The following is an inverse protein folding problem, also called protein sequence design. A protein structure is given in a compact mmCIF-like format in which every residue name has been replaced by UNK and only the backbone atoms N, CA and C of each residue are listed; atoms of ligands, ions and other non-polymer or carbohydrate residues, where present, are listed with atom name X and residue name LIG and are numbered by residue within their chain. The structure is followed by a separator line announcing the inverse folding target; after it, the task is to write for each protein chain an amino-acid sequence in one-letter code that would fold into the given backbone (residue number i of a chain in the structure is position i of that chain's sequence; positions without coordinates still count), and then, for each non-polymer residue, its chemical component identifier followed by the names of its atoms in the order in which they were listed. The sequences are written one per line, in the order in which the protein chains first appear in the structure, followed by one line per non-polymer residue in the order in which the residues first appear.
data_IF_328266807636
#
_entry.id   IF_328266807636
#
_cell.length_a   1.000
_cell.length_b   1.000
_cell.length_c   1.000
_cell.angle_alpha   90.00
_cell.angle_beta   90.00
_cell.angle_gamma   90.00
#
_symmetry.space_group_name_H-M   'P 1'
#
loop_
_entity.id
_entity.type
_entity.pdbx_description
1 polymer ?
#
# COMPACT_ATOMS: atom_id res chain seq x y z
N UNK A 1 -13.11 -33.37 31.90
CA UNK A 1 -12.52 -32.16 31.51
C UNK A 1 -13.00 -31.34 30.78
N UNK A 2 -13.05 -30.12 30.53
CA UNK A 2 -14.03 -29.63 29.87
C UNK A 2 -13.31 -28.59 28.55
N UNK A 3 -13.11 -29.19 27.39
CA UNK A 3 -12.89 -28.63 26.14
C UNK A 3 -12.53 -27.66 25.67
N UNK A 4 -12.99 -26.85 26.86
CA UNK A 4 -13.11 -25.03 26.51
C UNK A 4 -12.20 -24.35 27.05
N UNK A 5 -11.15 -25.05 27.91
CA UNK A 5 -9.52 -25.16 28.06
C UNK A 5 -8.60 -25.05 27.05
N UNK A 6 -9.15 -25.71 26.07
CA UNK A 6 -8.13 -25.91 24.78
C UNK A 6 -8.11 -24.59 23.70
N UNK A 7 -9.60 -24.37 23.81
CA UNK A 7 -9.64 -23.22 22.56
C UNK A 7 -9.56 -21.55 22.88
N UNK A 8 -9.58 -21.80 24.32
CA UNK A 8 -8.49 -20.12 24.51
C UNK A 8 -7.30 -20.20 24.64
N UNK A 9 -6.59 -21.08 24.47
CA UNK A 9 -4.93 -20.72 24.25
C UNK A 9 -4.72 -20.75 22.65
N UNK A 10 -5.26 -21.25 21.98
CA UNK A 10 -5.38 -20.85 20.27
C UNK A 10 -6.19 -19.04 20.11
N UNK A 11 -6.62 -18.92 20.54
CA UNK A 11 -6.90 -17.37 20.30
C UNK A 11 -6.29 -16.39 20.61
N UNK A 12 -5.04 -16.64 21.27
CA UNK A 12 -3.90 -15.59 22.64
C UNK A 12 -2.97 -15.67 21.66
N UNK A 13 -2.52 -15.85 20.27
CA UNK A 13 -1.09 -16.03 20.15
C UNK A 13 -1.09 -15.59 18.73
N UNK A 14 -1.95 -14.44 18.50
CA UNK A 14 -1.29 -13.44 16.84
C UNK A 14 -1.23 -12.19 16.80
N UNK A 15 -1.00 -12.09 18.25
CA UNK A 15 -0.84 -10.60 19.37
C UNK A 15 0.60 -9.93 19.45
N UNK A 16 1.63 -10.78 19.09
CA UNK A 16 3.10 -10.24 19.54
C UNK A 16 4.13 -10.52 18.71
N UNK A 17 4.09 -9.70 17.40
CA UNK A 17 5.24 -9.62 16.26
C UNK A 17 5.33 -8.29 15.79
N UNK A 18 4.61 -7.51 16.58
CA UNK A 18 5.29 -6.18 16.01
C UNK A 18 6.74 -6.37 16.70
N UNK A 19 7.43 -7.12 15.86
CA UNK A 19 9.04 -6.82 15.30
C UNK A 19 9.09 -5.66 15.55
N UNK A 20 9.62 -4.84 16.31
CA UNK A 20 10.32 -3.62 16.00
C UNK A 20 11.32 -3.36 15.22
N UNK A 21 10.81 -2.63 14.03
CA UNK A 21 11.41 -2.67 12.76
C UNK A 21 12.72 -1.56 13.15
N UNK A 22 13.81 -2.25 13.74
CA UNK A 22 14.90 -1.38 13.44
C UNK A 22 14.98 -0.49 12.83
N UNK A 23 14.90 0.80 13.67
CA UNK A 23 15.44 2.02 14.07
C UNK A 23 17.08 2.13 13.82
N UNK A 24 17.46 1.48 12.51
CA UNK A 24 18.53 2.19 11.92
C UNK A 24 17.97 3.14 11.33
N UNK A 25 18.62 4.24 11.35
CA UNK A 25 18.75 5.52 10.78
C UNK A 25 18.74 5.43 9.24
N UNK A 26 18.02 5.16 8.39
CA UNK A 26 17.45 5.08 7.34
C UNK A 26 18.07 6.47 7.12
N UNK A 27 19.12 6.41 6.57
CA UNK A 27 19.58 7.89 6.13
C UNK A 27 18.98 9.27 5.28
N UNK A 28 18.66 7.76 4.53
CA UNK A 28 18.05 8.98 3.35
C UNK A 28 16.45 8.78 3.06
N UNK A 29 15.81 8.90 3.71
CA UNK A 29 14.07 8.62 4.46
C UNK A 29 13.97 9.83 5.73
N UNK A 30 12.97 10.68 4.85
CA UNK A 30 12.54 11.60 5.61
C UNK A 30 11.12 11.21 6.01
N UNK A 31 10.49 12.36 7.08
CA UNK A 31 9.05 11.47 7.84
C UNK A 31 7.98 11.70 6.83
N UNK A 32 8.23 12.35 5.51
CA UNK A 32 7.34 12.60 4.94
C UNK A 32 6.94 11.58 3.89
N UNK A 33 8.47 10.76 3.28
CA UNK A 33 8.68 9.67 2.77
C UNK A 33 8.05 8.42 3.52
N UNK A 34 8.16 8.41 4.76
CA UNK A 34 8.16 7.01 5.57
C UNK A 34 6.19 7.24 5.92
N UNK A 35 5.66 8.56 5.55
CA UNK A 35 4.48 8.54 6.29
C UNK A 35 3.63 8.23 4.95
N UNK A 36 4.03 8.86 3.84
CA UNK A 36 3.78 8.30 2.40
C UNK A 36 3.67 6.55 2.03
N UNK A 37 4.61 6.21 2.66
CA UNK A 37 4.88 4.78 2.13
C UNK A 37 4.10 3.72 3.23
N UNK A 38 3.64 4.32 4.34
CA UNK A 38 2.77 3.89 5.47
C UNK A 38 1.69 3.85 4.62
N UNK A 39 0.97 5.10 4.25
CA UNK A 39 -0.20 5.13 3.69
C UNK A 39 -0.23 3.77 2.23
N UNK A 40 0.41 4.17 1.87
CA UNK A 40 0.91 3.32 0.12
C UNK A 40 0.80 1.93 0.98
N UNK A 41 0.86 1.53 1.97
CA UNK A 41 0.84 0.11 2.48
C UNK A 41 -0.72 -0.14 2.77
N UNK A 42 -1.21 0.75 3.69
CA UNK A 42 -3.01 0.68 3.81
C UNK A 42 -3.49 0.87 2.24
N UNK A 43 -2.86 1.39 1.17
CA UNK A 43 -3.68 1.68 -0.15
C UNK A 43 -3.39 0.22 -0.96
N UNK A 44 -2.59 -0.15 -0.68
CA UNK A 44 -2.18 -1.75 -1.13
C UNK A 44 -3.25 -2.77 -0.77
N UNK A 45 -3.29 -2.63 0.58
CA UNK A 45 -3.98 -3.65 1.15
C UNK A 45 -5.52 -3.73 0.81
N UNK A 46 -6.02 -2.54 0.43
CA UNK A 46 -6.88 -2.02 0.01
C UNK A 46 -7.48 -2.78 -1.87
N UNK A 47 -6.38 -2.80 -2.23
CA UNK A 47 -6.17 -3.66 -3.37
C UNK A 47 -5.74 -5.07 -3.64
N UNK A 48 -5.26 -5.62 -2.61
CA UNK A 48 -5.21 -7.17 -2.79
C UNK A 48 -6.37 -7.58 -2.10
N UNK A 49 -7.52 -7.00 -1.37
CA UNK A 49 -8.87 -7.11 -0.60
C UNK A 49 -9.65 -7.16 -2.05
N UNK A 50 -9.48 -5.95 -2.89
CA UNK A 50 -10.12 -5.69 -4.05
C UNK A 50 -10.13 -6.92 -5.10
N UNK A 51 -8.94 -7.54 -4.93
CA UNK A 51 -8.26 -8.85 -6.42
C UNK A 51 -9.01 -10.36 -5.48
N UNK A 52 -9.22 -10.65 -4.17
CA UNK A 52 -10.04 -11.71 -3.98
C UNK A 52 -11.31 -11.14 -3.46
N UNK A 53 -11.90 -10.51 -3.53
CA UNK A 53 -13.40 -9.57 -3.95
C UNK A 53 -14.05 -9.90 -5.13
N UNK A 54 -15.02 -10.09 -5.12
CA UNK A 54 -16.16 -9.77 -6.50
C UNK A 54 -17.25 -9.21 -6.42
N UNK A 55 -18.10 -8.65 -7.67
CA UNK A 55 -19.29 -7.71 -7.70
C UNK A 55 -19.01 -6.32 -7.09
N UNK A 56 -20.28 -5.93 -6.33
CA UNK A 56 -20.05 -4.65 -6.10
C UNK A 56 -18.86 -4.07 -5.14
N UNK A 57 -18.65 -5.65 -4.10
CA UNK A 57 -17.51 -5.07 -3.16
C UNK A 57 -16.09 -5.29 -3.59
N UNK A 58 -16.04 -5.84 -4.44
CA UNK A 58 -15.27 -5.79 -5.43
C UNK A 58 -15.07 -4.16 -6.04
N UNK A 59 -16.07 -3.51 -6.68
CA UNK A 59 -16.06 -2.19 -7.17
C UNK A 59 -15.97 -1.05 -6.12
N UNK A 60 -16.71 -1.30 -4.57
CA UNK A 60 -16.53 -0.53 -3.77
C UNK A 60 -14.97 -0.58 -3.24
N UNK A 61 -14.20 -1.56 -2.88
CA UNK A 61 -13.01 -1.63 -2.70
C UNK A 61 -12.18 -0.82 -3.42
N UNK A 62 -12.15 -1.11 -5.47
CA UNK A 62 -11.40 -0.30 -5.97
C UNK A 62 -11.96 1.13 -6.23
N UNK A 63 -13.20 1.04 -5.70
CA UNK A 63 -13.21 3.22 -5.48
C UNK A 63 -12.72 3.83 -4.69
N UNK A 64 -12.51 2.99 -3.65
CA UNK A 64 -11.88 3.29 -2.36
C UNK A 64 -10.45 3.70 -2.87
N UNK A 65 -9.16 2.50 -2.83
CA UNK A 65 -8.31 2.08 -3.22
C UNK A 65 -7.58 3.09 -4.23
N UNK A 66 -8.62 3.43 -5.32
CA UNK A 66 -8.69 4.71 -6.36
C UNK A 66 -8.50 5.89 -5.66
N UNK A 67 -9.44 6.48 -4.81
CA UNK A 67 -9.02 7.33 -3.82
C UNK A 67 -7.61 7.63 -3.50
N UNK A 68 -7.61 6.62 -2.37
CA UNK A 68 -6.54 6.51 -1.79
C UNK A 68 -5.59 6.60 -2.59
N UNK A 69 -5.22 6.01 -3.43
CA UNK A 69 -4.02 6.18 -4.37
C UNK A 69 -3.91 7.39 -4.93
N UNK A 70 -4.72 8.42 -5.64
CA UNK A 70 -5.01 9.38 -6.21
C UNK A 70 -4.62 10.56 -4.93
N UNK A 71 -4.69 10.29 -3.40
CA UNK A 71 -4.13 10.90 -2.90
C UNK A 71 -2.83 10.72 -2.27
N UNK A 72 -2.51 9.53 -2.43
CA UNK A 72 -0.94 9.62 -2.35
C UNK A 72 -0.49 9.89 -3.32
N UNK A 73 -0.36 9.92 -4.51
CA UNK A 73 -0.13 10.38 -5.78
C UNK A 73 0.09 12.07 -5.57
N UNK A 74 -0.83 12.79 -5.10
CA UNK A 74 -0.82 14.12 -4.53
C UNK A 74 0.15 14.51 -3.68
N UNK A 75 0.18 13.77 -2.90
CA UNK A 75 1.31 13.97 -1.33
C UNK A 75 2.70 13.49 -2.02
N UNK A 76 2.85 12.54 -2.78
CA UNK A 76 3.88 12.23 -3.60
C UNK A 76 4.60 13.23 -4.76
N UNK A 77 3.99 13.92 -5.37
CA UNK A 77 4.15 15.13 -6.17
C UNK A 77 4.71 16.38 -5.85
N UNK A 78 4.05 16.90 -4.29
CA UNK A 78 4.45 17.76 -3.90
C UNK A 78 5.50 17.47 -2.58
N UNK A 79 5.90 16.59 -2.38
CA UNK A 79 7.19 16.33 -1.88
C UNK A 79 8.29 16.70 -2.70
N UNK A 80 9.27 17.86 -1.60
CA UNK A 80 10.54 18.02 -2.06
C UNK A 80 11.35 17.65 -0.91
N UNK A 81 12.99 17.70 -1.52
CA UNK A 81 13.99 17.99 -0.65
C UNK A 81 14.24 18.59 -0.39
N UNK A 82 14.50 18.62 1.53
CA UNK A 82 14.61 19.71 2.32
C UNK A 82 15.74 20.29 2.21
N UNK A 83 15.25 21.57 1.90
CA UNK A 83 16.76 22.48 2.00
C UNK A 83 18.02 22.35 3.03
N UNK A 84 18.89 22.54 2.09
CA UNK A 84 20.25 22.24 2.93
C UNK A 84 21.06 21.23 3.03
N UNK A 85 20.59 19.68 2.38
CA UNK A 85 21.15 18.84 2.27
C UNK A 85 21.97 18.74 1.62
N UNK A 86 22.51 18.28 2.06
CA UNK A 86 24.19 17.65 1.25
C UNK A 86 23.62 16.99 -0.02
N UNK A 87 24.68 16.79 -0.84
CA UNK A 87 24.48 16.21 -2.40
C UNK A 87 24.12 14.87 -2.30
N UNK A 88 24.89 14.31 -1.85
CA UNK A 88 24.46 12.42 -0.73
C UNK A 88 23.31 12.51 -0.74
N UNK A 89 22.79 13.01 0.59
CA UNK A 89 21.55 12.99 1.22
C UNK A 89 20.74 13.10 -0.08
N UNK A 90 20.69 13.81 -0.76
CA UNK A 90 19.35 14.32 -1.46
C UNK A 90 19.45 13.82 -2.66
N UNK A 91 20.85 12.73 -3.38
CA UNK A 91 20.62 12.07 -4.16
C UNK A 91 19.90 10.95 -3.29
N UNK A 92 20.36 10.58 -2.39
CA UNK A 92 19.67 9.50 -1.60
C UNK A 92 18.10 9.49 -1.70
N UNK A 93 17.90 10.77 -1.07
CA UNK A 93 16.33 11.17 -0.97
C UNK A 93 15.62 10.67 -2.10
N UNK A 94 16.15 11.36 -3.40
CA UNK A 94 15.68 11.13 -5.05
C UNK A 94 15.58 9.52 -5.49
N UNK A 95 16.84 8.82 -4.87
CA UNK A 95 16.68 7.05 -5.26
C UNK A 95 15.06 6.63 -3.98
N UNK A 96 14.98 7.14 -2.76
CA UNK A 96 14.03 6.57 -2.60
C UNK A 96 12.58 7.12 -2.97
N UNK A 97 12.46 8.78 -3.45
CA UNK A 97 11.87 8.93 -4.28
C UNK A 97 11.38 8.45 -5.49
N UNK A 98 11.94 7.96 -6.14
CA UNK A 98 11.70 7.03 -7.34
C UNK A 98 11.18 5.74 -6.84
N UNK A 99 11.54 5.59 -6.17
CA UNK A 99 10.93 3.92 -5.25
C UNK A 99 9.34 4.41 -4.93
N UNK A 100 9.12 4.99 -4.09
CA UNK A 100 7.60 5.58 -4.19
C UNK A 100 7.01 5.86 -5.38
N UNK A 101 7.27 6.37 -6.04
CA UNK A 101 7.10 6.48 -7.43
C UNK A 101 6.70 5.03 -8.68
N UNK A 102 7.64 4.50 -8.27
CA UNK A 102 7.32 2.87 -9.15
C UNK A 102 6.51 1.97 -7.74
N UNK A 103 6.45 2.27 -6.74
CA UNK A 103 5.37 1.34 -6.54
C UNK A 103 4.10 1.89 -6.54
N UNK A 104 3.74 2.84 -6.47
CA UNK A 104 2.30 3.55 -6.72
C UNK A 104 1.90 3.37 -7.99
N UNK A 105 2.91 3.44 -9.14
CA UNK A 105 2.74 3.12 -11.11
C UNK A 105 2.61 1.99 -10.70
N UNK A 106 3.06 0.99 -9.89
CA UNK A 106 2.78 -0.25 -9.96
C UNK A 106 1.47 -0.94 -9.66
N UNK A 107 0.56 0.09 -8.18
CA UNK A 107 -0.35 -0.44 -7.98
C UNK A 107 -1.43 0.54 -8.79
N UNK A 108 -1.48 0.66 -9.16
CA UNK A 108 -2.04 1.42 -11.11
C UNK A 108 -2.10 0.60 -11.91
N UNK A 109 -0.81 -0.22 -11.76
CA UNK A 109 -1.54 -1.40 -13.18
C UNK A 109 -1.90 -2.21 -12.42
N UNK A 110 -1.78 -2.50 -11.44
CA UNK A 110 -2.35 -3.89 -10.79
C UNK A 110 -3.91 -3.45 -10.81
N UNK A 111 -4.45 -2.24 -9.99
CA UNK A 111 -6.29 -1.82 -10.32
C UNK A 111 -6.44 -2.17 -11.77
N UNK A 112 -6.30 -2.01 -12.42
CA UNK A 112 -6.38 -1.83 -13.73
C UNK A 112 -6.80 -2.88 -14.46
N UNK A 113 -5.61 -4.08 -14.71
CA UNK A 113 -5.73 -5.87 -14.63
C UNK A 113 -7.00 -6.45 -13.78
N UNK A 114 -7.30 -5.96 -12.43
CA UNK A 114 -8.28 -6.42 -11.99
C UNK A 114 -9.94 -5.59 -12.69
N UNK A 115 -9.75 -4.38 -12.60
CA UNK A 115 -11.19 -3.84 -13.46
C UNK A 115 -11.02 -4.35 -14.88
N UNK A 116 -9.86 -4.96 -15.62
CA UNK A 116 -10.31 -5.53 -16.65
C UNK A 116 -10.84 -6.89 -16.56
N UNK A 117 -10.60 -7.62 -15.58
CA UNK A 117 -10.94 -8.90 -15.72
C UNK A 117 -12.14 -9.15 -15.09
N UNK A 118 -12.87 -7.55 -14.36
CA UNK A 118 -13.73 -7.90 -13.66
C UNK A 118 -15.11 -7.38 -14.95
N UNK A 119 -14.29 -6.45 -16.03
CA UNK A 119 -15.32 -6.16 -17.01
C UNK A 119 -16.23 -7.27 -17.75
N UNK A 120 -16.99 -7.55 -18.08
CA UNK A 120 -18.17 -8.31 -18.89
C UNK A 120 -17.29 -8.35 -19.98
N UNK A 121 -16.95 -9.75 -20.72
CA UNK A 121 -16.21 -9.60 -22.22
C UNK A 121 -17.39 -9.75 -23.04
N UNK A 122 -18.01 -8.30 -23.09
CA UNK A 122 -19.55 -8.08 -24.09
C UNK A 122 -18.37 -8.17 -25.36
N UNK A 123 -18.27 -9.48 -26.16
CA UNK A 123 -17.71 -9.88 -27.06
C UNK A 123 -18.23 -11.06 -27.70
N UNK A 124 -19.44 -11.22 -28.73
CA UNK A 124 -19.81 -12.21 -29.12
C UNK A 124 -20.97 -12.18 -29.52
N UNK A 125 -22.24 -11.83 -29.34
CA UNK A 125 -23.58 -11.70 -30.06
C UNK A 125 -24.17 -10.47 -30.74
N UNK A 126 -23.56 -10.28 -31.84
CA UNK A 126 -24.45 -9.42 -32.85
C UNK A 126 -24.33 -9.79 -34.34
#
# INVERSE_FOLDING_TARGET
MKKSIINTLIATAFIASLSLASTGAMAGRDFFQEQLIQNMQVTKQKLEKAKTSQGAEQQKLLGEHMRMLHDNMNACREMKPKAGMTEKERDEWYAEHQKIMDDLMSQMMEEHKVKMASAPCETGKK
#
